data_IF_195650986229
#
_entry.id   IF_195650986229
#
_cell.length_a   1.000
_cell.length_b   1.000
_cell.length_c   1.000
_cell.angle_alpha   90.00
_cell.angle_beta   90.00
_cell.angle_gamma   90.00
#
_symmetry.space_group_name_H-M   'P 1'
#
loop_
_entity.id
_entity.type
_entity.pdbx_description
1 polymer ?
#
# COMPACT_ATOMS: atom_id res chain seq x y z
N UNK A 1 -9.55 1.89 7.45
CA UNK A 1 -8.35 2.55 7.14
C UNK A 1 -8.38 3.67 6.43
N UNK A 2 -7.76 4.29 6.98
CA UNK A 2 -7.25 5.87 6.00
C UNK A 2 -5.82 5.89 5.25
N UNK A 3 -5.87 6.80 3.92
CA UNK A 3 -5.01 6.63 2.76
C UNK A 3 -4.40 8.23 2.77
N UNK A 4 -3.40 8.69 2.61
CA UNK A 4 -2.72 9.96 2.35
C UNK A 4 -1.76 9.39 1.19
N UNK A 5 -2.11 10.86 0.43
CA UNK A 5 -1.18 10.40 -1.35
C UNK A 5 0.11 10.03 -0.55
N UNK A 6 1.23 9.52 -1.26
CA UNK A 6 2.40 9.16 -1.00
C UNK A 6 3.15 10.44 -1.46
N UNK A 7 4.31 10.87 -1.02
CA UNK A 7 5.45 12.20 -1.47
C UNK A 7 6.38 11.62 -1.70
N UNK A 8 7.11 11.85 -2.45
CA UNK A 8 8.33 11.75 -2.05
C UNK A 8 9.53 12.45 -1.84
N UNK A 9 11.05 12.05 -1.41
CA UNK A 9 11.63 12.92 -0.63
C UNK A 9 11.85 14.24 -0.94
N UNK A 10 11.29 14.81 -2.05
CA UNK A 10 11.44 16.27 -2.51
C UNK A 10 9.99 16.87 -2.05
N UNK A 11 9.02 16.37 -2.11
CA UNK A 11 7.65 16.46 -1.08
C UNK A 11 6.68 16.41 -2.46
N UNK A 12 7.11 16.19 -3.79
CA UNK A 12 5.88 15.55 -4.96
C UNK A 12 5.19 14.73 -4.69
N UNK A 13 4.12 14.60 -4.92
CA UNK A 13 3.18 13.59 -5.12
C UNK A 13 3.45 12.25 -6.24
N UNK A 14 3.95 11.66 -5.18
CA UNK A 14 4.12 9.95 -5.79
C UNK A 14 2.93 9.50 -6.56
N UNK A 15 2.38 10.08 -8.07
CA UNK A 15 1.01 9.14 -8.74
C UNK A 15 0.87 7.94 -8.31
N UNK A 16 -0.23 7.13 -8.01
CA UNK A 16 -0.78 5.80 -7.71
C UNK A 16 -0.47 5.45 -6.67
N UNK A 17 0.32 6.20 -5.54
CA UNK A 17 0.83 5.93 -4.06
C UNK A 17 -0.05 6.21 -3.27
N UNK A 18 -0.07 5.51 -2.12
CA UNK A 18 -0.55 6.28 -0.98
C UNK A 18 0.13 5.55 0.23
N UNK A 19 0.14 6.35 1.06
CA UNK A 19 0.62 5.73 2.54
C UNK A 19 -0.63 5.66 3.37
N UNK A 20 -1.10 4.38 4.30
CA UNK A 20 -1.77 4.27 5.11
C UNK A 20 -1.96 4.70 6.66
N UNK A 21 -2.75 4.90 7.45
CA UNK A 21 -2.42 5.53 8.51
C UNK A 21 -1.71 4.51 9.61
N UNK A 22 -1.40 3.39 9.33
CA UNK A 22 -0.91 2.52 9.90
C UNK A 22 0.77 2.05 9.44
N UNK A 23 1.09 3.14 8.08
CA UNK A 23 2.19 3.32 7.80
C UNK A 23 2.43 2.38 6.45
N UNK A 24 1.86 1.36 5.84
CA UNK A 24 1.67 0.58 4.73
C UNK A 24 1.74 1.48 3.48
N UNK A 25 3.09 1.41 2.47
CA UNK A 25 2.33 1.70 0.84
C UNK A 25 1.83 0.66 0.06
N UNK A 26 0.37 1.44 -0.53
CA UNK A 26 0.22 0.60 -1.53
C UNK A 26 0.26 1.74 -2.81
N UNK A 27 0.79 0.75 -3.90
CA UNK A 27 1.02 1.35 -5.15
C UNK A 27 -0.61 0.61 -5.99
N UNK A 28 -0.73 1.76 -6.82
CA UNK A 28 -1.56 1.29 -8.33
C UNK A 28 -0.56 0.82 -9.57
N UNK A 29 -0.74 -0.39 -10.15
CA UNK A 29 -0.18 -1.11 -11.17
C UNK A 29 -1.08 -1.17 -11.90
N UNK A 30 -1.21 -0.68 -13.16
CA UNK A 30 -2.31 -1.39 -14.10
C UNK A 30 -1.86 -2.15 -15.16
N UNK A 31 -1.18 -3.10 -15.18
CA UNK A 31 -0.90 -4.36 -16.52
C UNK A 31 -0.73 -5.91 -16.11
N UNK A 32 -1.34 -6.59 -16.89
CA UNK A 32 -2.52 -6.15 -17.66
C UNK A 32 -4.03 -5.58 -17.29
N UNK A 33 -4.12 -5.77 -15.49
CA UNK A 33 -4.94 -5.85 -14.79
C UNK A 33 -5.02 -4.86 -13.76
N UNK A 34 -5.50 -4.21 -12.89
CA UNK A 34 -5.05 -3.55 -12.00
C UNK A 34 -4.50 -4.28 -10.73
N UNK A 35 -3.22 -4.28 -9.80
CA UNK A 35 -3.22 -4.61 -9.02
C UNK A 35 -2.40 -3.56 -7.91
N UNK A 36 -2.59 -3.92 -7.04
CA UNK A 36 -2.18 -2.76 -5.67
C UNK A 36 -0.65 -3.76 -5.03
N UNK A 37 0.18 -3.64 -5.11
CA UNK A 37 0.96 -4.12 -4.73
C UNK A 37 1.37 -2.87 -2.99
N UNK A 38 1.57 -4.35 -1.60
CA UNK A 38 1.36 -3.83 -0.21
C UNK A 38 2.72 -3.79 -0.01
N UNK A 39 3.48 -2.79 0.68
CA UNK A 39 4.48 -2.66 0.83
C UNK A 39 4.37 -2.33 3.07
N UNK A 40 5.02 -3.04 3.95
CA UNK A 40 5.12 -2.85 5.23
C UNK A 40 5.80 -1.50 5.27
N UNK A 41 5.50 -0.92 6.34
CA UNK A 41 6.11 0.20 7.00
C UNK A 41 7.72 -0.25 6.91
N UNK A 42 8.72 0.71 6.48
CA UNK A 42 10.26 0.75 6.82
C UNK A 42 11.02 -0.90 5.55
N UNK A 43 9.88 -1.41 4.79
CA UNK A 43 10.36 -2.44 3.89
C UNK A 43 10.74 -1.42 2.75
N UNK A 44 11.61 -2.25 1.86
CA UNK A 44 11.62 -1.95 0.56
C UNK A 44 10.69 -2.43 -0.56
N UNK A 45 10.12 -3.69 -0.23
CA UNK A 45 9.71 -4.72 -1.53
C UNK A 45 8.29 -5.19 -1.08
N UNK A 46 7.23 -5.22 -1.87
CA UNK A 46 6.13 -5.81 -1.70
C UNK A 46 5.95 -6.78 -1.22
N UNK A 47 4.98 -7.22 -0.28
CA UNK A 47 5.05 -8.50 0.40
C UNK A 47 3.36 -9.08 -0.16
N UNK A 48 2.48 -8.45 -0.68
CA UNK A 48 1.55 -8.90 -1.23
C UNK A 48 0.90 -7.99 -2.43
N UNK A 49 -0.11 -8.76 -3.20
CA UNK A 49 -0.52 -8.12 -4.38
C UNK A 49 -1.84 -8.16 -4.29
N UNK A 50 -3.39 -6.73 -3.81
CA UNK A 50 -4.33 -7.31 -4.01
C UNK A 50 -4.87 -6.60 -5.86
N UNK A 51 -6.07 -6.91 -6.01
CA UNK A 51 -7.09 -6.67 -6.74
C UNK A 51 -7.46 -5.06 -7.14
N UNK A 52 -7.88 -5.36 -5.61
CA UNK A 52 -8.79 -4.06 -5.48
C UNK A 52 -8.66 -3.49 -4.19
N UNK A 53 -8.91 -2.22 -3.73
CA UNK A 53 -9.16 -1.81 -2.62
C UNK A 53 -9.31 -2.32 -1.44
N UNK A 54 -10.63 -3.45 -1.48
CA UNK A 54 -10.95 -3.80 -0.30
C UNK A 54 -10.33 -4.87 0.16
N UNK A 55 -9.46 -6.09 -0.60
CA UNK A 55 -8.72 -7.00 -0.39
C UNK A 55 -7.40 -6.25 0.09
N UNK A 56 -6.59 -5.06 0.01
CA UNK A 56 -5.83 -3.94 0.31
C UNK A 56 -5.70 -4.32 1.75
N UNK A 57 -7.08 -3.69 2.27
CA UNK A 57 -7.72 -3.50 3.77
C UNK A 57 -7.64 -4.68 4.18
N UNK A 58 -8.32 -5.52 3.59
CA UNK A 58 -8.06 -7.00 4.51
C UNK A 58 -7.03 -7.65 5.15
N UNK A 59 -6.28 -7.67 3.53
CA UNK A 59 -4.64 -7.78 3.68
C UNK A 59 -3.69 -7.26 4.59
N UNK A 60 -3.98 -6.23 5.28
CA UNK A 60 -3.27 -5.29 6.23
C UNK A 60 -3.62 -5.19 7.24
N UNK A 61 -5.08 -5.61 7.76
CA UNK A 61 -5.84 -5.96 9.34
C UNK A 61 -5.31 -7.52 9.32
N UNK A 62 -4.61 -7.95 8.55
CA UNK A 62 -4.37 -9.65 8.50
C UNK A 62 -2.90 -9.50 8.97
N UNK A 63 -2.45 -8.97 8.30
CA UNK A 63 -0.70 -8.54 8.53
C UNK A 63 -0.86 -7.91 10.17
N UNK A 64 -1.47 -7.16 10.26
CA UNK A 64 -1.69 -6.08 11.53
C UNK A 64 -1.46 -7.25 12.67
N UNK A 65 -2.85 -8.09 12.46
CA UNK A 65 -2.64 -8.87 13.56
C UNK A 65 -1.83 -10.31 14.21
N UNK A 66 -1.29 -10.24 12.99
CA UNK A 66 0.19 -11.16 12.90
C UNK A 66 1.05 -10.97 13.41
N UNK A 67 0.85 -9.27 13.53
CA UNK A 67 2.59 -8.99 14.31
C UNK A 67 2.40 -8.01 15.30
N UNK A 68 1.19 -7.95 15.79
CA UNK A 68 0.94 -6.97 17.04
C UNK A 68 1.21 -8.36 18.03
#
# INVERSE_FOLDING_TARGET
>A
MKWAVKRNRDGQVQQNCWITDSGYTVAECRLPEARYPITRPGADLPFAYAKDRDEVIAIIEQDLTRTA
#
